data_IF_956008396252
#
_entry.id   IF_956008396252
#
_cell.length_a   1.000
_cell.length_b   1.000
_cell.length_c   1.000
_cell.angle_alpha   90.00
_cell.angle_beta   90.00
_cell.angle_gamma   90.00
#
_symmetry.space_group_name_H-M   'P 1'
#
loop_
_entity.id
_entity.type
_entity.pdbx_description
1 polymer ?
#
# COMPACT_ATOMS: atom_id res chain seq x y z
N UNK A 1 4.44 6.82 8.09
CA UNK A 1 4.02 5.30 7.67
C UNK A 1 4.67 4.33 8.08
N UNK A 2 3.71 2.69 8.31
CA UNK A 2 4.43 1.77 9.33
C UNK A 2 4.60 0.65 8.42
N UNK A 3 6.15 0.58 8.61
CA UNK A 3 6.70 -1.22 8.12
C UNK A 3 7.22 -1.96 8.88
N UNK A 4 6.77 -3.05 8.81
CA UNK A 4 6.61 -4.72 9.27
C UNK A 4 8.16 -5.43 9.36
N UNK A 5 8.99 -5.85 9.63
CA UNK A 5 9.96 -6.76 9.47
C UNK A 5 10.05 -7.96 10.17
N UNK A 6 11.21 -8.75 10.08
CA UNK A 6 11.39 -10.10 10.81
C UNK A 6 13.06 -10.01 10.28
N UNK A 7 13.26 -9.75 11.92
CA UNK A 7 15.41 -9.72 11.82
C UNK A 7 16.05 -9.31 13.07
N UNK A 8 17.07 -9.86 13.28
CA UNK A 8 17.91 -10.30 14.30
C UNK A 8 18.65 -8.97 14.75
N UNK A 9 18.90 -8.58 15.80
CA UNK A 9 19.08 -7.92 16.87
C UNK A 9 19.98 -6.63 16.30
N UNK A 10 21.60 -6.67 16.00
CA UNK A 10 22.31 -5.69 16.36
C UNK A 10 21.94 -4.22 15.40
N UNK A 11 21.68 -4.14 14.09
CA UNK A 11 22.17 -3.02 13.52
C UNK A 11 21.33 -2.01 13.39
N UNK A 12 19.88 -1.79 13.83
CA UNK A 12 19.09 -1.25 13.48
C UNK A 12 19.20 0.75 13.59
N UNK A 13 20.52 0.65 15.10
CA UNK A 13 20.51 2.40 15.17
C UNK A 13 21.18 2.90 14.77
N UNK A 14 21.99 2.55 13.43
CA UNK A 14 22.99 3.46 12.67
C UNK A 14 22.35 4.27 11.36
N UNK A 15 21.47 4.06 11.19
CA UNK A 15 20.86 4.11 9.74
C UNK A 15 19.39 4.76 9.82
N UNK A 16 19.04 5.93 10.82
CA UNK A 16 18.00 7.06 10.49
C UNK A 16 16.79 6.54 10.58
N UNK A 17 16.92 5.19 11.22
CA UNK A 17 15.11 5.04 11.47
C UNK A 17 14.72 5.66 13.31
N UNK A 18 14.14 6.74 13.06
CA UNK A 18 13.69 7.39 14.13
C UNK A 18 12.80 6.87 14.95
N UNK A 19 11.62 6.15 15.11
CA UNK A 19 10.93 5.44 15.92
C UNK A 19 10.66 3.94 15.18
N UNK A 20 11.18 2.69 16.48
CA UNK A 20 11.34 1.52 16.36
C UNK A 20 10.20 0.98 17.09
N UNK A 21 9.26 0.09 16.80
CA UNK A 21 8.21 -0.75 17.91
C UNK A 21 8.68 -1.85 17.34
N UNK A 22 9.21 -2.69 18.43
CA UNK A 22 9.79 -4.36 18.22
C UNK A 22 8.63 -4.86 19.45
N UNK A 23 7.51 -6.04 18.56
CA UNK A 23 6.95 -6.37 19.08
C UNK A 23 6.83 -8.07 18.84
N UNK A 24 7.03 -9.03 19.80
CA UNK A 24 7.47 -10.25 19.09
C UNK A 24 8.12 -10.74 17.90
N UNK A 25 9.45 -10.30 17.53
CA UNK A 25 10.20 -10.48 16.48
C UNK A 25 9.71 -9.63 15.00
N UNK A 26 8.86 -8.92 15.05
CA UNK A 26 8.39 -7.75 14.50
C UNK A 26 8.75 -6.23 14.83
N UNK A 27 9.79 -5.82 13.61
CA UNK A 27 10.24 -4.22 13.77
C UNK A 27 9.27 -3.29 13.05
N UNK A 28 8.60 -2.65 13.87
CA UNK A 28 7.75 -1.37 13.19
C UNK A 28 8.54 -0.32 13.27
N UNK A 29 8.58 0.39 11.82
CA UNK A 29 9.34 1.63 11.74
C UNK A 29 8.39 2.75 11.55
N UNK A 30 8.60 3.91 12.14
CA UNK A 30 7.73 4.79 11.05
C UNK A 30 8.52 5.64 10.66
N UNK A 31 7.74 6.22 9.16
CA UNK A 31 8.52 6.87 8.48
C UNK A 31 10.15 6.28 7.62
N UNK A 32 9.98 5.83 7.12
CA UNK A 32 11.10 5.04 5.95
C UNK A 32 10.69 4.72 4.52
N UNK A 33 11.66 5.50 4.03
CA UNK A 33 12.09 4.78 2.34
C UNK A 33 12.37 3.84 1.79
N UNK A 34 11.01 2.76 1.35
CA UNK A 34 11.02 1.41 1.07
C UNK A 34 12.19 1.33 -0.02
N UNK A 35 12.83 2.00 -0.56
CA UNK A 35 13.72 1.81 -1.64
C UNK A 35 14.99 1.72 -0.84
N UNK A 36 15.36 2.53 0.16
CA UNK A 36 16.42 2.50 1.07
C UNK A 36 16.43 1.34 1.88
N UNK A 37 15.04 1.27 2.56
CA UNK A 37 15.05 0.25 3.45
C UNK A 37 15.39 -1.70 2.73
N UNK A 38 14.80 -2.06 1.44
CA UNK A 38 15.23 -3.13 0.78
C UNK A 38 16.35 -3.32 0.38
N UNK A 39 17.57 -2.21 0.59
CA UNK A 39 18.43 -2.18 0.49
C UNK A 39 19.58 -2.56 1.24
N UNK A 40 19.24 -2.71 2.39
CA UNK A 40 20.03 -2.96 3.78
C UNK A 40 20.16 -4.57 4.12
N UNK A 41 21.50 -5.42 3.73
CA UNK A 41 21.60 -6.70 4.30
C UNK A 41 20.78 -7.43 5.25
N UNK A 42 20.75 -6.69 6.39
CA UNK A 42 19.86 -7.42 7.10
C UNK A 42 17.79 -7.35 6.92
N UNK A 43 17.77 -6.67 6.04
CA UNK A 43 16.15 -6.94 5.54
C UNK A 43 16.11 -7.58 5.10
N UNK A 44 14.95 -8.51 5.22
CA UNK A 44 14.38 -9.50 4.51
C UNK A 44 13.57 -8.70 3.30
N UNK A 45 13.93 -8.82 1.93
CA UNK A 45 12.80 -8.53 1.04
C UNK A 45 11.30 -8.96 1.14
N UNK A 46 11.59 -9.99 0.71
CA UNK A 46 10.72 -11.16 0.64
C UNK A 46 9.44 -11.42 2.01
N UNK A 47 9.26 -10.63 2.78
CA UNK A 47 9.07 -10.23 4.32
C UNK A 47 8.89 -9.03 4.68
N UNK A 48 8.85 -8.31 4.10
CA UNK A 48 8.76 -6.53 4.67
C UNK A 48 7.53 -6.42 3.14
N UNK A 49 7.10 -5.40 5.06
CA UNK A 49 5.21 -4.81 4.44
C UNK A 49 5.43 -3.69 4.32
N UNK A 50 5.27 -2.98 3.79
CA UNK A 50 4.47 -1.37 3.32
C UNK A 50 3.64 -0.95 3.09
N UNK A 51 3.41 -0.26 4.08
CA UNK A 51 1.64 0.89 4.32
C UNK A 51 1.46 1.28 3.20
N UNK A 52 2.41 2.57 2.61
CA UNK A 52 1.96 3.26 1.53
C UNK A 52 1.84 2.33 -0.08
N UNK A 53 1.02 2.83 -0.74
CA UNK A 53 0.84 1.61 -1.81
C UNK A 53 1.53 2.64 -3.01
N UNK A 54 1.28 3.75 -2.63
CA UNK A 54 2.13 4.29 -3.93
C UNK A 54 4.18 4.25 -3.64
N UNK A 55 4.54 4.51 -2.57
CA UNK A 55 5.51 3.66 -3.03
C UNK A 55 6.11 2.26 -3.13
N UNK A 56 5.01 1.35 -3.05
CA UNK A 56 5.06 -0.14 -3.43
C UNK A 56 4.54 -0.20 -4.94
N UNK A 57 4.27 0.67 -5.46
CA UNK A 57 3.76 1.03 -6.85
C UNK A 57 5.15 1.27 -7.55
N UNK A 58 5.88 2.20 -7.01
CA UNK A 58 7.21 3.18 -7.75
C UNK A 58 8.25 1.83 -7.29
N UNK A 59 8.21 0.76 -6.36
CA UNK A 59 8.83 -0.21 -6.44
C UNK A 59 8.89 -1.34 -7.08
N UNK A 60 8.08 -2.09 -7.43
CA UNK A 60 7.53 -3.21 -7.04
C UNK A 60 6.99 -2.93 -8.29
N UNK A 61 5.75 -2.13 -8.84
CA UNK A 61 5.08 -1.99 -9.67
C UNK A 61 3.45 -2.13 -9.04
N UNK A 62 2.44 -2.39 -10.15
CA UNK A 62 0.84 -2.31 -10.28
C UNK A 62 0.54 -3.65 -9.74
N UNK A 63 0.66 -4.50 -9.80
CA UNK A 63 0.42 -5.80 -9.20
C UNK A 63 1.06 -6.05 -7.84
N UNK A 64 1.57 -5.59 -7.31
CA UNK A 64 2.14 -5.67 -6.56
C UNK A 64 1.17 -4.24 -5.22
N UNK A 65 1.14 -3.43 -5.57
CA UNK A 65 0.34 -2.36 -5.34
C UNK A 65 -1.31 -2.87 -5.17
N UNK A 66 -1.44 -3.46 -6.22
CA UNK A 66 -3.29 -3.91 -5.97
C UNK A 66 -3.33 -5.16 -4.82
N UNK A 67 -2.19 -6.04 -4.69
CA UNK A 67 -2.43 -6.60 -3.58
C UNK A 67 -2.46 -6.26 -2.31
N UNK A 68 -1.36 -5.14 -2.16
CA UNK A 68 -1.48 -4.73 -1.20
C UNK A 68 -2.76 -3.59 -0.92
N UNK A 69 -3.22 -2.79 -2.05
CA UNK A 69 -4.67 -2.07 -1.44
C UNK A 69 -5.42 -3.34 -1.59
N UNK A 70 -5.89 -4.61 -1.82
CA UNK A 70 -6.95 -5.57 -1.41
C UNK A 70 -6.64 -5.69 0.18
N UNK A 71 -5.53 -5.96 0.46
CA UNK A 71 -5.32 -5.99 2.01
C UNK A 71 -5.88 -4.87 3.03
N UNK A 72 -5.19 -3.66 2.57
CA UNK A 72 -5.67 -2.75 3.09
C UNK A 72 -7.26 -2.25 3.45
N UNK A 73 -7.92 -2.73 2.30
CA UNK A 73 -9.57 -2.53 1.87
C UNK A 73 -10.22 -3.15 3.12
N UNK A 74 -9.79 -4.53 2.84
CA UNK A 74 -9.83 -5.53 4.10
C UNK A 74 -9.62 -5.45 5.13
N UNK A 75 -8.62 -4.78 5.50
CA UNK A 75 -8.52 -4.48 6.72
C UNK A 75 -9.57 -3.39 7.70
N UNK A 76 -9.46 -2.20 6.73
CA UNK A 76 -10.40 -1.18 6.86
C UNK A 76 -11.82 -1.51 6.96
N UNK A 77 -12.32 -2.31 6.01
CA UNK A 77 -13.81 -2.60 5.81
C UNK A 77 -14.48 -3.81 6.97
N UNK A 78 -13.90 -5.02 7.19
CA UNK A 78 -14.29 -5.90 8.20
C UNK A 78 -14.48 -5.21 9.61
N UNK A 79 -14.30 -4.07 9.97
CA UNK A 79 -14.61 -3.80 11.14
C UNK A 79 -16.05 -3.55 11.16
N UNK A 80 -16.97 -2.86 9.86
CA UNK A 80 -18.06 -2.25 9.96
C UNK A 80 -18.88 -3.03 9.48
N UNK A 81 -18.87 -3.81 8.16
CA UNK A 81 -19.65 -4.26 7.10
C UNK A 81 -19.46 -5.56 7.16
N UNK A 82 -19.92 -6.58 6.56
CA UNK A 82 -19.63 -7.69 5.91
C UNK A 82 -19.91 -7.64 4.43
N UNK A 83 -18.76 -7.35 4.06
CA UNK A 83 -18.33 -6.93 2.21
C UNK A 83 -17.96 -8.31 2.20
N UNK A 84 -18.57 -8.88 0.94
CA UNK A 84 -17.65 -9.78 0.03
C UNK A 84 -16.35 -10.00 -0.63
N UNK A 85 -15.27 -10.85 -0.36
CA UNK A 85 -14.07 -10.27 -0.79
C UNK A 85 -14.12 -10.04 -2.70
N UNK A 86 -14.87 -10.55 -3.09
CA UNK A 86 -15.26 -10.22 -4.71
C UNK A 86 -15.72 -8.51 -4.78
N UNK A 87 -15.83 -8.35 -4.11
CA UNK A 87 -16.02 -6.22 -3.89
C UNK A 87 -15.09 -5.27 -4.24
N UNK A 88 -14.21 -5.91 -2.78
CA UNK A 88 -13.10 -5.66 -2.34
C UNK A 88 -12.22 -6.01 -3.72
N UNK A 89 -11.80 -6.86 -4.48
CA UNK A 89 -11.36 -7.36 -5.64
C UNK A 89 -11.85 -6.25 -6.69
N UNK A 90 -13.20 -6.40 -6.82
CA UNK A 90 -13.62 -5.24 -8.11
C UNK A 90 -13.27 -4.03 -7.64
N UNK A 91 -13.41 -3.16 -6.37
CA UNK A 91 -12.87 -2.14 -6.44
C UNK A 91 -11.39 -1.96 -6.83
N UNK A 92 -10.01 -3.02 -6.24
CA UNK A 92 -8.93 -3.00 -6.39
C UNK A 92 -8.63 -3.40 -7.76
N UNK A 93 -9.78 -3.70 -8.24
CA UNK A 93 -9.83 -3.98 -9.86
C UNK A 93 -10.00 -2.53 -10.65
N UNK A 94 -10.63 -1.93 -10.66
CA UNK A 94 -11.47 -0.83 -11.16
C UNK A 94 -10.10 0.29 -11.02
N UNK A 95 -9.98 0.33 -9.41
CA UNK A 95 -8.53 1.67 -9.01
C UNK A 95 -7.07 1.23 -9.86
N UNK A 96 -6.90 0.05 -10.76
CA UNK A 96 -5.67 -0.36 -11.07
C UNK A 96 -6.07 -0.76 -12.44
N UNK A 97 -6.48 -0.98 -13.39
CA UNK A 97 -6.83 -1.95 -14.38
C UNK A 97 -6.29 -0.78 -16.09
N UNK A 98 -5.63 0.52 -15.47
CA UNK A 98 -5.48 1.42 -16.51
C UNK A 98 -3.68 1.05 -16.55
N UNK A 99 -3.13 0.18 -15.85
CA UNK A 99 -1.71 -0.19 -16.09
C UNK A 99 -1.36 1.29 -14.47
N UNK A 100 -1.85 2.10 -14.16
CA UNK A 100 -1.90 3.20 -13.32
C UNK A 100 -2.82 3.20 -11.69
N UNK A 101 -2.68 3.61 -10.83
CA UNK A 101 -3.06 3.87 -9.57
C UNK A 101 -3.49 5.10 -10.03
N UNK A 102 -5.41 4.68 -10.26
CA UNK A 102 -6.38 6.17 -10.40
C UNK A 102 -6.88 6.13 -9.11
N UNK A 103 -7.41 7.27 -8.23
CA UNK A 103 -8.11 7.75 -7.23
C UNK A 103 -9.73 7.29 -7.56
N UNK A 104 -10.68 6.94 -6.52
CA UNK A 104 -11.49 7.06 -6.36
C UNK A 104 -12.59 8.22 -6.23
N UNK A 105 -12.25 9.20 -7.16
CA UNK A 105 -12.74 10.60 -7.10
C UNK A 105 -12.85 10.85 -8.74
N UNK A 106 -13.60 12.43 -8.56
CA UNK A 106 -14.03 13.03 -9.79
C UNK A 106 -12.41 13.01 -10.90
N UNK A 107 -10.98 13.42 -10.40
CA UNK A 107 -10.22 13.32 -11.27
C UNK A 107 -10.21 12.12 -11.99
N UNK A 108 -10.46 10.91 -11.28
CA UNK A 108 -9.81 9.42 -11.54
C UNK A 108 -11.28 9.49 -12.74
N UNK A 109 -12.13 9.38 -11.97
CA UNK A 109 -13.18 9.31 -13.32
C UNK A 109 -12.91 10.00 -14.63
N UNK A 110 -12.75 11.46 -14.60
CA UNK A 110 -12.23 11.99 -16.04
C UNK A 110 -11.48 11.12 -16.46
N UNK A 111 -10.09 11.05 -15.92
CA UNK A 111 -9.31 10.34 -16.52
C UNK A 111 -9.46 9.17 -17.33
N UNK A 112 -10.67 8.34 -16.85
CA UNK A 112 -11.48 7.20 -17.76
C UNK A 112 -11.92 7.82 -18.46
N UNK A 113 -12.03 8.55 -19.03
CA UNK A 113 -12.61 9.09 -20.48
C UNK A 113 -14.34 8.74 -20.26
N UNK A 114 -14.95 9.27 -19.32
CA UNK A 114 -16.07 9.04 -18.74
C UNK A 114 -17.01 10.69 -19.44
N UNK A 115 -18.40 10.52 -20.00
CA UNK A 115 -18.61 11.75 -20.68
C UNK A 115 -18.75 12.50 -20.12
N UNK A 116 -19.03 13.95 -20.89
CA UNK A 116 -19.35 15.51 -20.21
C UNK A 116 -20.60 15.34 -19.38
N UNK A 117 -21.39 14.31 -19.90
CA UNK A 117 -22.63 14.54 -18.69
C UNK A 117 -22.78 13.60 -17.08
N UNK A 118 -22.03 12.82 -17.13
CA UNK A 118 -21.52 11.87 -16.14
C UNK A 118 -19.85 13.00 -14.92
N UNK A 119 -19.53 14.12 -15.72
CA UNK A 119 -18.98 14.79 -14.86
C UNK A 119 -19.47 16.20 -14.02
N UNK A 120 -20.77 16.35 -14.65
CA UNK A 120 -21.58 17.60 -14.36
C UNK A 120 -22.10 16.55 -13.53
N UNK A 121 -23.28 15.75 -13.53
CA UNK A 121 -23.48 15.20 -12.07
C UNK A 121 -22.50 14.68 -11.11
N UNK A 122 -20.95 14.41 -11.45
CA UNK A 122 -20.68 14.23 -9.75
C UNK A 122 -19.93 15.27 -9.01
N UNK A 123 -20.37 16.71 -9.71
CA UNK A 123 -19.53 17.92 -9.53
C UNK A 123 -20.87 18.37 -8.00
#
# INVERSE_FOLDING_TARGET
KSIIFRIQMPQIINKGIEHVIINNDEVKTKDSNLVSTLGLDFVDAKLTTFDSTVDILNCLGIEAARNVLIRKLSKVLKGNVRFDDKHINLLANFMTNNGKMIPVNIFGIVERGHNYLTRVSNE
#
